data_IF_399333521032
#
_entry.id   IF_399333521032
#
_cell.length_a   1.000
_cell.length_b   1.000
_cell.length_c   1.000
_cell.angle_alpha   90.00
_cell.angle_beta   90.00
_cell.angle_gamma   90.00
#
_symmetry.space_group_name_H-M   'P 1'
#
loop_
_entity.id
_entity.type
_entity.pdbx_description
1 polymer ?
#
# COMPACT_ATOMS: atom_id res chain seq x y z
N UNK A 1 72.90 -25.64 -39.26
CA UNK A 1 71.57 -24.80 -39.56
C UNK A 1 71.23 -24.71 -38.29
N UNK A 2 70.40 -23.20 -37.91
CA UNK A 2 69.85 -22.30 -36.91
C UNK A 2 68.34 -22.27 -36.77
N UNK A 3 67.26 -23.00 -36.45
CA UNK A 3 66.30 -22.67 -36.55
C UNK A 3 65.83 -21.48 -35.56
N UNK A 4 65.10 -20.21 -35.85
CA UNK A 4 64.44 -18.94 -35.10
C UNK A 4 63.08 -19.11 -35.16
N UNK A 5 62.23 -19.91 -34.43
CA UNK A 5 60.75 -19.68 -34.25
C UNK A 5 60.05 -19.93 -33.06
N UNK A 6 61.17 -19.55 -32.11
CA UNK A 6 60.71 -19.66 -30.86
C UNK A 6 60.72 -18.51 -30.19
N UNK A 7 60.29 -17.13 -30.51
CA UNK A 7 59.99 -15.77 -29.97
C UNK A 7 58.89 -15.09 -30.11
N UNK A 8 58.20 -15.37 -30.90
CA UNK A 8 56.67 -14.90 -31.24
C UNK A 8 55.24 -15.36 -30.21
N UNK A 9 55.73 -16.65 -29.74
CA UNK A 9 54.42 -17.12 -28.81
C UNK A 9 53.91 -16.69 -27.54
N UNK A 10 55.34 -15.74 -26.90
CA UNK A 10 54.90 -15.46 -25.51
C UNK A 10 54.93 -13.72 -25.50
N UNK A 11 54.32 -12.89 -26.52
CA UNK A 11 53.72 -12.08 -26.27
C UNK A 11 52.49 -11.74 -26.82
N UNK A 12 51.68 -13.03 -27.34
CA UNK A 12 49.86 -12.68 -27.56
C UNK A 12 49.40 -13.73 -26.09
N UNK A 13 49.98 -13.59 -25.31
CA UNK A 13 48.90 -14.39 -23.89
C UNK A 13 49.00 -13.42 -22.82
N UNK A 14 49.47 -12.36 -23.01
CA UNK A 14 49.66 -11.30 -22.29
C UNK A 14 48.73 -9.84 -22.58
N UNK A 15 47.63 -10.38 -23.38
CA UNK A 15 46.56 -9.62 -23.45
C UNK A 15 44.74 -9.75 -23.32
N UNK A 16 44.98 -11.28 -22.62
CA UNK A 16 43.51 -11.78 -22.54
C UNK A 16 43.02 -12.07 -20.63
N UNK A 17 43.74 -11.45 -20.05
CA UNK A 17 43.38 -11.35 -18.73
C UNK A 17 42.84 -9.95 -18.06
N UNK A 18 42.39 -8.96 -19.20
CA UNK A 18 41.20 -7.88 -18.79
C UNK A 18 39.82 -9.01 -18.10
N UNK A 19 40.01 -9.23 -17.17
CA UNK A 19 39.26 -9.88 -15.87
C UNK A 19 38.06 -8.36 -16.60
N UNK A 20 36.76 -8.91 -17.20
CA UNK A 20 35.63 -7.87 -16.92
C UNK A 20 34.97 -7.71 -15.29
N UNK A 21 35.65 -6.98 -14.55
CA UNK A 21 35.17 -6.76 -13.46
C UNK A 21 33.58 -5.90 -14.21
N UNK A 22 32.27 -6.45 -13.79
CA UNK A 22 31.57 -6.58 -13.77
C UNK A 22 31.30 -5.16 -12.49
N UNK A 23 31.45 -3.86 -12.54
CA UNK A 23 31.95 -3.58 -11.49
C UNK A 23 30.07 -3.35 -10.66
N UNK A 24 30.10 -4.08 -9.89
CA UNK A 24 28.69 -4.28 -9.12
C UNK A 24 28.59 -3.10 -8.48
N UNK A 25 27.60 -2.00 -9.64
CA UNK A 25 26.95 -0.53 -8.56
C UNK A 25 26.43 -1.03 -7.36
N UNK A 26 27.02 -0.03 -6.48
CA UNK A 26 26.03 -0.82 -5.33
C UNK A 26 24.69 0.36 -5.19
N UNK A 27 23.48 0.26 -4.99
CA UNK A 27 22.47 1.04 -4.87
C UNK A 27 22.56 1.35 -3.59
N UNK A 28 22.61 2.38 -2.74
CA UNK A 28 22.76 3.17 -1.50
C UNK A 28 21.69 4.36 -1.17
N UNK A 29 21.23 4.27 -0.21
CA UNK A 29 19.92 5.06 -0.32
C UNK A 29 20.39 6.01 1.16
N UNK A 30 20.73 7.32 0.94
CA UNK A 30 21.51 8.34 1.54
C UNK A 30 20.39 9.38 1.40
N UNK A 31 19.96 9.71 2.88
CA UNK A 31 18.84 10.62 3.31
C UNK A 31 17.49 10.74 2.62
N UNK A 32 17.13 9.12 2.06
CA UNK A 32 15.83 9.17 1.54
C UNK A 32 15.69 8.76 -0.05
N UNK A 33 17.41 9.22 -0.34
CA UNK A 33 17.15 9.44 -2.05
C UNK A 33 18.17 8.23 -2.61
N UNK A 34 17.97 7.33 -3.90
CA UNK A 34 18.39 6.31 -3.90
C UNK A 34 19.83 6.91 -4.66
N UNK A 35 20.78 6.75 -4.44
CA UNK A 35 22.19 6.64 -5.12
C UNK A 35 22.94 5.70 -5.62
N UNK A 36 23.29 5.72 -6.57
CA UNK A 36 24.44 4.27 -6.92
C UNK A 36 25.97 4.98 -6.97
N UNK A 37 26.47 4.48 -6.57
CA UNK A 37 27.87 4.23 -6.36
C UNK A 37 29.16 2.60 -6.28
N UNK A 38 30.01 3.26 -6.74
CA UNK A 38 31.05 2.01 -7.17
C UNK A 38 31.60 1.34 -5.96
N UNK A 39 31.79 2.43 -4.58
CA UNK A 39 32.08 1.98 -3.37
C UNK A 39 30.90 1.25 -2.24
N UNK A 40 31.06 0.01 -1.64
CA UNK A 40 30.16 -0.24 -0.78
C UNK A 40 29.86 1.33 0.26
N UNK A 41 28.55 1.17 0.43
CA UNK A 41 27.85 2.38 1.30
C UNK A 41 28.50 2.40 2.56
N UNK A 42 29.05 3.66 2.82
CA UNK A 42 29.89 3.75 4.53
C UNK A 42 29.14 4.32 5.26
N UNK A 43 28.11 3.99 5.32
CA UNK A 43 26.79 4.13 6.63
C UNK A 43 25.87 3.00 6.91
N UNK A 44 25.79 2.30 8.11
CA UNK A 44 24.66 1.50 8.15
C UNK A 44 24.26 0.91 7.50
N UNK A 45 24.17 0.59 6.27
CA UNK A 45 23.22 -0.24 5.40
C UNK A 45 22.70 -1.65 6.62
N UNK A 46 21.69 -1.57 7.22
CA UNK A 46 21.04 -2.62 7.43
C UNK A 46 21.43 -3.97 6.83
N UNK A 47 22.63 -4.57 7.53
CA UNK A 47 22.48 -6.29 6.93
C UNK A 47 21.27 -6.72 6.45
N UNK A 48 21.70 -7.94 5.54
CA UNK A 48 20.21 -8.65 4.84
C UNK A 48 19.65 -9.31 5.64
N UNK A 49 20.92 -9.44 7.25
CA UNK A 49 20.31 -10.03 8.44
C UNK A 49 19.09 -9.13 9.31
N UNK A 50 19.80 -8.08 9.51
CA UNK A 50 18.97 -6.91 10.12
C UNK A 50 17.85 -6.26 9.36
N UNK A 51 17.78 -6.62 8.36
CA UNK A 51 16.01 -5.86 7.28
C UNK A 51 15.71 -7.09 7.41
N UNK A 52 16.05 -8.91 7.77
CA UNK A 52 15.25 -10.38 7.78
C UNK A 52 14.60 -10.01 9.17
N UNK A 53 15.93 -9.63 10.00
CA UNK A 53 15.30 -9.39 11.72
C UNK A 53 13.36 -8.15 11.58
N UNK A 54 14.04 -7.26 10.81
CA UNK A 54 12.91 -5.80 11.02
C UNK A 54 11.83 -6.53 10.25
N UNK A 55 11.86 -7.18 9.31
CA UNK A 55 10.46 -7.94 8.59
C UNK A 55 9.69 -9.08 9.51
N UNK A 56 11.19 -10.06 10.33
CA UNK A 56 10.21 -10.59 11.34
C UNK A 56 9.50 -9.92 12.21
N UNK A 57 10.42 -8.87 13.29
CA UNK A 57 9.74 -7.97 14.00
C UNK A 57 8.14 -7.65 13.63
N UNK A 58 8.06 -6.97 12.86
CA UNK A 58 6.85 -6.44 12.04
C UNK A 58 5.86 -7.40 12.07
N UNK A 59 6.63 -8.88 11.32
CA UNK A 59 5.04 -9.62 11.20
C UNK A 59 4.92 -10.72 12.83
N UNK A 60 5.34 -10.71 13.54
CA UNK A 60 5.07 -10.87 15.16
C UNK A 60 4.09 -9.10 15.06
N UNK A 61 4.48 -8.08 15.32
CA UNK A 61 3.11 -7.31 15.82
C UNK A 61 2.37 -7.51 14.74
N UNK A 62 2.57 -7.26 13.95
CA UNK A 62 0.87 -7.91 12.84
C UNK A 62 0.57 -8.63 13.30
N UNK A 63 0.81 -9.74 13.96
CA UNK A 63 0.41 -11.09 14.10
C UNK A 63 -0.60 -10.88 15.74
N UNK A 64 0.47 -10.07 16.25
CA UNK A 64 0.04 -9.98 17.78
C UNK A 64 -1.27 -8.96 18.08
N UNK A 65 -1.26 -7.98 17.05
CA UNK A 65 -2.45 -7.00 16.92
C UNK A 65 -3.96 -7.71 15.83
N UNK A 66 -3.33 -8.67 15.24
CA UNK A 66 -4.53 -9.14 14.69
C UNK A 66 -5.56 -9.91 15.63
N UNK A 67 -4.37 -10.79 16.66
CA UNK A 67 -5.01 -11.92 17.63
C UNK A 67 -5.64 -10.74 18.87
N UNK A 68 -5.47 -9.63 18.99
CA UNK A 68 -6.13 -8.57 20.30
C UNK A 68 -7.33 -8.37 19.31
N UNK A 69 -7.44 -8.45 17.93
CA UNK A 69 -8.29 -7.90 17.36
C UNK A 69 -9.48 -8.78 17.65
N UNK A 70 -8.73 -10.24 16.95
CA UNK A 70 -10.19 -11.43 17.23
C UNK A 70 -10.58 -11.46 18.94
N UNK A 71 -9.57 -11.28 19.13
CA UNK A 71 -9.93 -11.67 21.01
C UNK A 71 -11.43 -10.15 20.86
N UNK A 72 -11.10 -8.74 20.62
CA UNK A 72 -11.97 -7.72 21.01
C UNK A 72 -13.77 -8.22 20.02
N UNK A 73 -13.43 -8.89 18.91
CA UNK A 73 -14.26 -9.12 17.91
C UNK A 73 -14.81 -10.11 18.88
N UNK A 74 -14.52 -11.44 19.69
CA UNK A 74 -14.85 -12.46 19.66
C UNK A 74 -15.85 -12.04 21.00
N UNK A 75 -15.55 -10.93 22.03
CA UNK A 75 -15.91 -10.56 23.03
C UNK A 75 -17.19 -9.87 22.75
N UNK A 76 -17.81 -9.43 21.90
CA UNK A 76 -19.33 -8.55 21.37
C UNK A 76 -20.28 -9.74 21.35
N UNK A 77 -21.34 -9.55 22.16
CA UNK A 77 -22.65 -9.77 22.38
C UNK A 77 -23.13 -10.19 20.48
N UNK A 78 -24.01 -11.55 20.46
CA UNK A 78 -24.77 -11.24 19.32
C UNK A 78 -25.30 -10.58 18.77
N UNK A 79 -25.62 -9.72 19.73
CA UNK A 79 -26.56 -8.48 19.13
C UNK A 79 -25.99 -7.13 18.57
N UNK A 80 -24.57 -6.56 19.65
CA UNK A 80 -23.60 -6.14 18.82
C UNK A 80 -23.14 -6.50 17.36
N UNK A 81 -22.72 -7.70 17.44
CA UNK A 81 -21.76 -8.29 15.73
C UNK A 81 -23.34 -7.65 14.95
N UNK A 82 -24.51 -8.36 15.36
CA UNK A 82 -25.50 -7.79 14.23
C UNK A 82 -25.65 -6.77 13.57
N UNK A 83 -25.63 -5.84 14.63
CA UNK A 83 -25.86 -4.07 14.69
C UNK A 83 -24.52 -3.66 13.95
N UNK A 84 -23.33 -3.93 14.46
CA UNK A 84 -22.25 -3.37 13.84
C UNK A 84 -21.87 -3.27 12.28
N UNK A 85 -22.43 -3.84 11.35
CA UNK A 85 -22.51 -3.34 10.18
C UNK A 85 -23.02 -2.28 9.55
N UNK A 86 -24.29 -1.67 10.53
CA UNK A 86 -25.51 -0.69 10.40
C UNK A 86 -24.68 0.41 11.29
N UNK A 87 -24.33 0.07 12.09
CA UNK A 87 -23.54 1.62 12.84
C UNK A 87 -22.22 2.15 11.78
N UNK A 88 -21.25 1.21 11.42
CA UNK A 88 -20.37 1.59 10.88
C UNK A 88 -21.10 2.17 9.52
N UNK A 89 -22.13 1.74 8.64
CA UNK A 89 -22.71 2.33 7.72
C UNK A 89 -23.19 3.84 7.83
N UNK A 90 -23.64 4.03 9.30
CA UNK A 90 -24.03 5.04 9.60
C UNK A 90 -23.21 6.14 9.89
N UNK A 91 -22.18 5.52 10.01
CA UNK A 91 -20.50 6.65 10.56
C UNK A 91 -20.48 6.91 9.14
N UNK A 92 -20.32 5.81 8.40
CA UNK A 92 -19.56 6.40 6.74
C UNK A 92 -20.31 7.39 6.10
N UNK A 93 -21.70 7.52 6.30
CA UNK A 93 -22.77 8.11 5.91
C UNK A 93 -22.41 9.51 6.22
N UNK A 94 -22.78 9.62 7.53
CA UNK A 94 -22.23 10.83 8.36
C UNK A 94 -20.98 11.39 7.47
N UNK A 95 -19.82 11.11 8.16
CA UNK A 95 -18.90 11.24 7.57
C UNK A 95 -18.58 11.97 5.90
N UNK A 96 -19.04 11.16 5.18
CA UNK A 96 -18.99 11.29 3.57
C UNK A 96 -19.74 12.76 3.27
N UNK A 97 -21.30 12.58 4.05
CA UNK A 97 -21.89 13.91 3.62
C UNK A 97 -21.65 15.14 3.92
N UNK A 98 -20.69 14.92 5.39
CA UNK A 98 -19.50 16.25 5.95
C UNK A 98 -19.32 16.33 4.73
N UNK A 99 -18.56 15.73 3.92
CA UNK A 99 -17.67 16.81 2.85
C UNK A 99 -18.23 16.81 1.79
N UNK A 100 -18.97 16.97 1.66
CA UNK A 100 -20.09 16.71 0.26
C UNK A 100 -20.46 18.62 0.27
N UNK A 101 -20.73 19.29 -1.01
CA UNK A 101 -20.82 20.68 -0.98
C UNK A 101 -22.24 21.16 -0.54
N UNK A 102 -23.26 19.74 -0.91
CA UNK A 102 -24.59 19.80 -0.64
C UNK A 102 -24.43 19.09 0.09
N UNK A 103 -24.59 18.51 1.30
CA UNK A 103 -24.79 17.61 2.35
C UNK A 103 -26.66 16.93 2.44
N UNK A 104 -27.28 18.01 2.12
CA UNK A 104 -28.64 17.87 1.87
C UNK A 104 -29.29 17.26 0.57
N UNK A 105 -28.28 17.25 -0.26
CA UNK A 105 -28.69 16.21 -2.11
C UNK A 105 -27.57 15.45 -2.16
N UNK A 106 -27.02 14.75 -0.84
CA UNK A 106 -26.26 13.66 -0.70
C UNK A 106 -26.60 12.23 -0.71
N UNK A 107 -27.34 11.47 -2.11
CA UNK A 107 -27.71 10.24 -1.88
C UNK A 107 -26.25 9.12 -2.25
N UNK A 108 -27.02 7.89 -1.42
CA UNK A 108 -26.04 6.73 -1.11
C UNK A 108 -26.86 5.41 -1.83
N UNK A 109 -25.88 4.75 -2.60
CA UNK A 109 -26.30 3.19 -2.81
C UNK A 109 -25.38 2.39 -2.64
N UNK A 110 -25.76 1.01 -2.82
CA UNK A 110 -24.41 -0.03 -2.98
C UNK A 110 -23.62 0.27 -1.76
N UNK A 111 -24.23 0.51 -0.57
CA UNK A 111 -23.33 0.42 0.71
C UNK A 111 -23.33 -1.01 1.58
N UNK A 112 -22.16 -1.47 1.83
CA UNK A 112 -21.46 -2.10 2.82
C UNK A 112 -20.90 -2.17 3.35
N UNK A 113 -21.42 -2.91 4.89
CA UNK A 113 -19.70 -2.72 5.57
C UNK A 113 -18.96 -3.72 5.54
N UNK A 114 -17.87 -3.74 6.04
CA UNK A 114 -16.83 -4.95 6.11
C UNK A 114 -16.30 -4.73 6.91
N UNK A 115 -15.98 -6.16 8.11
CA UNK A 115 -15.37 -6.22 9.47
C UNK A 115 -14.25 -6.74 9.19
N UNK A 116 -13.12 -6.39 9.89
CA UNK A 116 -11.57 -7.20 10.27
C UNK A 116 -10.86 -7.59 9.24
N UNK A 117 -11.06 -6.37 8.16
CA UNK A 117 -10.28 -6.98 6.69
C UNK A 117 -8.82 -6.10 7.06
N UNK A 118 -8.20 -7.23 6.23
CA UNK A 118 -6.99 -6.57 6.08
C UNK A 118 -6.30 -5.32 5.41
N UNK A 119 -5.74 -4.72 6.22
CA UNK A 119 -4.86 -3.42 6.29
C UNK A 119 -4.33 -2.63 4.62
N UNK A 120 -3.64 -4.08 4.44
CA UNK A 120 -2.88 -4.26 3.21
C UNK A 120 -3.56 -3.45 1.82
N UNK A 121 -5.04 -4.16 1.65
CA UNK A 121 -5.58 -3.97 0.88
C UNK A 121 -5.84 -2.53 0.93
N UNK A 122 -5.77 -1.25 1.62
CA UNK A 122 -5.90 -0.20 1.50
C UNK A 122 -5.25 0.88 1.90
N UNK A 123 -3.97 0.44 2.56
CA UNK A 123 -2.94 1.53 3.22
C UNK A 123 -1.34 0.52 2.34
N UNK A 124 -0.68 1.82 2.26
CA UNK A 124 0.72 0.84 1.36
C UNK A 124 1.40 0.89 2.51
N UNK A 125 2.45 -0.05 2.38
CA UNK A 125 3.52 -0.47 3.26
C UNK A 125 4.18 0.42 4.08
N UNK A 126 3.97 1.62 3.66
CA UNK A 126 5.04 2.81 4.38
C UNK A 126 4.17 3.47 5.68
N UNK A 127 3.22 3.23 5.18
CA UNK A 127 1.91 3.26 6.61
C UNK A 127 1.48 2.44 7.49
N UNK A 128 2.84 2.12 8.03
CA UNK A 128 2.82 0.90 8.60
C UNK A 128 2.47 1.32 10.11
N UNK A 129 1.97 2.36 10.29
CA UNK A 129 1.53 2.74 11.60
C UNK A 129 -0.20 1.89 12.17
N UNK A 130 -0.82 1.83 10.71
CA UNK A 130 -2.01 1.20 11.01
C UNK A 130 -2.50 -0.14 11.52
N UNK A 131 -3.60 0.12 12.23
CA UNK A 131 -3.74 -1.81 12.89
C UNK A 131 -4.15 -2.59 11.35
N UNK A 132 -3.18 -3.98 11.51
CA UNK A 132 -3.70 -5.07 10.48
C UNK A 132 -4.81 -5.36 10.08
N UNK A 133 -5.88 -5.18 10.71
CA UNK A 133 -6.91 -5.16 10.17
C UNK A 133 -7.94 -4.14 10.29
N UNK A 134 -9.02 -3.61 9.68
CA UNK A 134 -9.78 -2.61 9.62
C UNK A 134 -10.88 -2.44 9.08
N UNK A 135 -11.97 -2.13 9.90
CA UNK A 135 -13.11 -1.76 9.26
C UNK A 135 -13.53 -0.79 8.02
N UNK A 136 -14.26 -1.09 6.92
CA UNK A 136 -14.34 -0.72 5.68
C UNK A 136 -15.68 -0.58 5.47
N UNK A 137 -16.50 0.49 5.03
CA UNK A 137 -17.27 0.53 4.63
C UNK A 137 -17.04 1.11 2.80
N UNK A 138 -17.79 0.16 1.97
CA UNK A 138 -17.67 1.07 0.17
C UNK A 138 -18.91 1.16 0.24
N UNK A 139 -19.51 1.64 -1.26
CA UNK A 139 -20.03 2.10 -1.86
C UNK A 139 -20.30 2.61 -3.19
N UNK A 140 -21.40 3.63 -3.36
CA UNK A 140 -21.61 4.83 -4.44
C UNK A 140 -22.27 6.06 -3.58
N UNK A 141 -21.46 7.85 -3.85
CA UNK A 141 -22.06 8.12 -3.27
C UNK A 141 -22.42 9.52 -4.71
N UNK A 142 -23.43 10.47 -4.69
CA UNK A 142 -24.01 11.32 -5.61
C UNK A 142 -24.04 12.31 -4.51
N UNK A 143 -24.09 13.92 -5.32
CA UNK A 143 -24.56 15.08 -4.49
C UNK A 143 -24.40 15.91 -5.88
N UNK A 144 -25.44 17.27 -5.05
CA UNK A 144 -25.01 18.04 -6.37
C UNK A 144 -23.51 18.81 -6.49
N UNK A 145 -23.68 19.70 -7.46
CA UNK A 145 -22.58 20.37 -7.62
C UNK A 145 -22.48 21.85 -7.19
N UNK A 146 -22.02 22.96 -7.03
CA UNK A 146 -22.39 24.25 -7.08
C UNK A 146 -23.12 24.63 -8.12
N UNK A 147 -23.45 24.51 -9.15
CA UNK A 147 -24.48 24.99 -10.19
C UNK A 147 -25.68 24.18 -9.95
N UNK A 148 -25.99 23.22 -8.95
CA UNK A 148 -26.85 22.67 -8.95
C UNK A 148 -27.65 21.56 -9.34
N UNK A 149 -26.68 20.29 -10.13
CA UNK A 149 -26.26 19.59 -11.03
C UNK A 149 -26.05 18.78 -10.05
N UNK A 150 -26.26 17.10 -10.13
CA UNK A 150 -25.87 16.12 -9.57
C UNK A 150 -24.69 15.63 -10.97
N UNK A 151 -23.86 15.38 -9.82
CA UNK A 151 -22.53 15.29 -10.29
C UNK A 151 -21.92 13.31 -11.37
N UNK A 152 -23.49 12.98 -10.54
CA UNK A 152 -23.58 11.42 -11.00
C UNK A 152 -22.90 10.89 -9.69
N UNK A 153 -23.32 9.14 -9.47
CA UNK A 153 -22.97 8.55 -8.54
C UNK A 153 -21.42 7.64 -8.90
N UNK A 154 -20.64 8.18 -7.82
CA UNK A 154 -19.28 7.67 -7.16
C UNK A 154 -18.75 6.91 -6.74
N UNK A 155 -18.02 5.96 -6.97
CA UNK A 155 -17.58 4.88 -5.65
C UNK A 155 -16.69 5.59 -4.59
N UNK A 156 -16.54 4.70 -3.43
CA UNK A 156 -16.36 5.55 -2.14
C UNK A 156 -15.87 4.20 -1.26
N UNK A 157 -14.71 4.96 -0.24
CA UNK A 157 -14.41 3.90 0.82
C UNK A 157 -14.16 4.66 2.23
N UNK A 158 -14.96 4.02 3.30
CA UNK A 158 -14.60 5.19 4.41
C UNK A 158 -13.92 3.71 5.36
N UNK A 159 -13.06 4.49 5.88
CA UNK A 159 -12.42 3.33 7.16
C UNK A 159 -12.34 3.90 8.64
N UNK A 160 -12.25 3.04 9.73
CA UNK A 160 -12.95 3.56 11.05
C UNK A 160 -11.74 4.21 11.66
N UNK A 161 -10.55 4.27 11.11
CA UNK A 161 -9.81 5.32 11.60
C UNK A 161 -9.74 6.78 10.58
N UNK A 162 -11.03 7.27 10.08
CA UNK A 162 -10.85 8.37 9.75
C UNK A 162 -10.88 8.37 8.16
N UNK A 163 -9.91 7.49 7.70
CA UNK A 163 -9.52 7.69 5.90
C UNK A 163 -10.63 7.14 4.94
N UNK A 164 -10.52 8.66 4.49
CA UNK A 164 -12.43 8.71 3.26
C UNK A 164 -11.04 8.91 1.95
N UNK A 165 -11.79 7.86 1.33
CA UNK A 165 -11.08 8.02 -0.60
C UNK A 165 -12.72 8.51 -1.16
N UNK A 166 -12.35 9.23 -1.71
CA UNK A 166 -13.54 10.27 -2.92
C UNK A 166 -12.74 10.60 -4.00
N UNK A 167 -13.33 9.93 -5.12
CA UNK A 167 -12.98 10.27 -6.44
C UNK A 167 -12.61 11.99 -6.83
N UNK A 168 -11.64 12.71 -6.51
CA UNK A 168 -11.14 13.89 -6.45
C UNK A 168 -11.42 14.22 -8.51
N UNK A 169 -11.81 14.94 -9.02
CA UNK A 169 -12.09 15.48 -10.55
C UNK A 169 -10.18 15.71 -10.89
N UNK A 170 -10.00 15.08 -11.59
CA UNK A 170 -8.85 15.65 -12.84
C UNK A 170 -7.72 14.99 -13.45
N UNK A 171 -7.38 13.84 -12.28
CA UNK A 171 -6.46 12.83 -13.34
C UNK A 171 -6.05 11.72 -11.92
N UNK A 172 -6.26 11.76 -10.82
CA UNK A 172 -6.71 11.19 -9.85
C UNK A 172 -7.77 10.17 -9.89
N UNK A 173 -8.12 10.50 -10.29
CA UNK A 173 -10.48 10.01 -10.67
C UNK A 173 -10.39 8.52 -10.97
N UNK A 174 -9.40 8.41 -12.00
CA UNK A 174 -9.12 7.19 -12.39
C UNK A 174 -8.20 5.98 -11.24
N UNK A 175 -7.74 6.83 -11.13
CA UNK A 175 -6.48 5.85 -10.07
C UNK A 175 -7.21 5.57 -9.24
N UNK A 176 -7.80 6.79 -8.31
CA UNK A 176 -8.46 6.55 -6.92
C UNK A 176 -9.63 5.77 -6.93
N UNK A 177 -10.40 5.51 -8.14
CA UNK A 177 -11.46 5.07 -8.64
C UNK A 177 -11.44 3.65 -8.73
N UNK A 178 -10.42 3.28 -9.60
CA UNK A 178 -9.63 1.83 -9.93
C UNK A 178 -9.22 1.10 -8.56
N UNK A 179 -8.70 2.07 -7.63
CA UNK A 179 -8.13 1.46 -6.87
C UNK A 179 -9.56 1.13 -5.51
N UNK A 180 -9.97 2.06 -5.35
CA UNK A 180 -11.35 1.53 -4.69
C UNK A 180 -12.42 0.54 -4.79
N UNK A 181 -12.67 0.55 -6.10
CA UNK A 181 -13.63 -0.52 -7.31
C UNK A 181 -12.78 -2.18 -6.64
N UNK A 182 -11.13 -2.13 -6.86
CA UNK A 182 -10.25 -2.95 -6.42
C UNK A 182 -11.00 -3.54 -5.43
N UNK A 183 -10.19 -2.79 -4.61
CA UNK A 183 -10.27 -2.64 -3.06
C UNK A 183 -11.93 -3.33 -2.39
N UNK A 184 -12.34 -2.61 -2.91
CA UNK A 184 -13.86 -3.27 -2.73
C UNK A 184 -14.62 -4.17 -3.05
N UNK A 185 -14.45 -4.59 -4.33
CA UNK A 185 -14.68 -5.66 -5.35
C UNK A 185 -13.87 -6.87 -4.91
N UNK A 186 -12.74 -6.83 -3.97
CA UNK A 186 -12.03 -7.90 -3.74
C UNK A 186 -12.95 -8.24 -2.23
N UNK A 187 -13.65 -7.63 -1.37
CA UNK A 187 -14.31 -7.91 -0.81
C UNK A 187 -15.95 -8.69 -0.74
N UNK A 188 -16.11 -8.57 -2.07
CA UNK A 188 -17.51 -9.63 -2.15
C UNK A 188 -17.72 -10.41 -2.88
N UNK A 189 -16.15 -11.50 -2.60
CA UNK A 189 -15.96 -12.19 -3.29
C UNK A 189 -15.56 -13.25 -2.12
#
# INVERSE_FOLDING_TARGET
MKLPFLKFALVAFLFLASISNALAVYRCTVNGQTVFQDSPCLGSLGTVAEDAQRRAKQKEVENDRFLQHSLATNAMSPEERSQQPKLLEAQAKARITERMIDPKSTEFRNVKAYIGVAARNFYSVEDASGPPVIDVVCGEVNSKNRMGGYVGFKPFYWTRDGKVALPESDNFEKVLSTLVIRSCAKLER
#
